data_IF_921372716540
#
_entry.id   IF_921372716540
#
_cell.length_a   1.000
_cell.length_b   1.000
_cell.length_c   1.000
_cell.angle_alpha   90.00
_cell.angle_beta   90.00
_cell.angle_gamma   90.00
#
_symmetry.space_group_name_H-M   'P 1'
#
loop_
_entity.id
_entity.type
_entity.pdbx_description
1 polymer ?
#
# COMPACT_ATOMS: atom_id res chain seq x y z
N UNK A 1 1.08 -8.35 1.59
CA UNK A 1 0.09 -9.30 1.57
C UNK A 1 -1.12 -9.37 2.21
N UNK A 2 -1.63 -8.42 3.58
CA UNK A 2 -2.66 -8.51 4.15
C UNK A 2 -3.65 -7.60 3.85
N UNK A 3 -3.59 -6.55 2.84
CA UNK A 3 -4.25 -5.47 2.57
C UNK A 3 -4.47 -6.25 0.85
N UNK A 4 -4.51 -7.47 0.44
CA UNK A 4 -4.30 -8.42 -0.84
C UNK A 4 -5.57 -9.50 -0.30
N UNK A 5 -5.39 -9.70 0.86
CA UNK A 5 -6.21 -10.61 1.73
C UNK A 5 -7.39 -9.98 2.32
N UNK A 6 -7.47 -8.78 2.73
CA UNK A 6 -8.55 -7.90 3.11
C UNK A 6 -9.54 -7.86 2.74
N UNK A 7 -8.89 -6.80 1.20
CA UNK A 7 -9.57 -6.31 0.10
C UNK A 7 -10.26 -7.07 -0.95
N UNK A 8 -9.47 -8.45 -0.88
CA UNK A 8 -9.39 -9.27 -2.41
C UNK A 8 -8.94 -8.81 -3.70
N UNK A 9 -8.70 -7.51 -4.01
CA UNK A 9 -8.22 -7.14 -5.18
C UNK A 9 -6.78 -7.78 -5.36
N UNK A 10 -6.04 -7.48 -6.35
CA UNK A 10 -5.30 -8.42 -7.20
C UNK A 10 -4.06 -7.71 -6.73
N UNK A 11 -2.83 -8.36 -6.79
CA UNK A 11 -1.77 -7.85 -6.60
C UNK A 11 -1.20 -6.33 -7.03
N UNK A 12 -1.60 -6.45 -7.89
CA UNK A 12 -1.44 -5.46 -9.42
C UNK A 12 -2.31 -3.95 -9.02
N UNK A 13 -3.31 -4.07 -8.89
CA UNK A 13 -4.55 -3.31 -8.46
C UNK A 13 -3.66 -2.69 -6.81
N UNK A 14 -3.36 -3.51 -5.91
CA UNK A 14 -2.96 -2.73 -4.58
C UNK A 14 -1.65 -2.06 -4.71
N UNK A 15 -0.35 -2.50 -5.85
CA UNK A 15 0.48 -2.07 -6.26
C UNK A 15 0.60 -0.36 -6.58
N UNK A 16 -0.54 -0.55 -7.47
CA UNK A 16 -0.97 0.97 -8.08
C UNK A 16 -1.55 1.85 -7.20
N UNK A 17 -2.96 1.18 -6.13
CA UNK A 17 -3.02 2.74 -5.28
C UNK A 17 -1.80 2.77 -4.09
N UNK A 18 -1.29 2.04 -3.67
CA UNK A 18 0.30 2.33 -3.11
C UNK A 18 1.20 3.27 -3.51
N UNK A 19 1.24 3.18 -4.80
CA UNK A 19 1.57 4.00 -5.98
C UNK A 19 0.97 5.28 -5.92
N UNK A 20 0.25 5.34 -5.94
CA UNK A 20 -0.35 7.00 -6.25
C UNK A 20 -0.40 7.24 -4.63
N UNK A 21 -0.62 6.56 -2.89
CA UNK A 21 -0.62 6.81 -2.00
C UNK A 21 1.08 7.63 -1.55
N UNK A 22 1.85 6.86 -2.03
CA UNK A 22 3.01 6.95 -2.31
C UNK A 22 3.61 8.35 -2.76
N UNK A 23 3.28 8.85 -4.44
CA UNK A 23 3.25 10.21 -5.19
C UNK A 23 2.57 11.16 -4.38
N UNK A 24 1.80 11.07 -3.82
CA UNK A 24 0.77 11.77 -2.79
C UNK A 24 1.62 12.22 -1.49
N UNK A 25 1.95 11.73 -1.15
CA UNK A 25 2.93 11.57 0.21
C UNK A 25 2.46 11.26 0.96
N UNK A 26 0.91 10.42 1.14
CA UNK A 26 0.59 9.83 2.00
C UNK A 26 0.78 8.78 2.94
N UNK A 27 1.99 7.85 2.27
CA UNK A 27 2.32 6.31 2.63
C UNK A 27 3.70 6.79 3.51
N UNK A 28 3.85 6.13 4.33
CA UNK A 28 4.94 5.81 5.12
C UNK A 28 5.24 3.93 4.65
N UNK A 29 6.70 3.97 4.11
CA UNK A 29 7.10 2.55 3.82
C UNK A 29 8.20 2.32 4.87
N UNK A 30 8.20 0.48 5.47
CA UNK A 30 8.97 0.55 6.64
C UNK A 30 9.80 -0.85 6.32
N UNK A 31 10.67 -1.10 7.19
CA UNK A 31 11.12 -2.64 6.46
C UNK A 31 10.35 -3.85 6.44
N UNK A 32 10.32 -5.02 5.86
CA UNK A 32 9.37 -6.27 5.31
C UNK A 32 8.70 -6.41 4.88
N UNK A 33 8.20 -4.74 3.89
CA UNK A 33 7.32 -4.66 2.89
C UNK A 33 5.88 -4.11 4.27
N UNK A 34 5.74 -3.56 4.71
CA UNK A 34 4.98 -2.86 5.41
C UNK A 34 5.02 -1.46 5.05
N UNK A 35 3.35 -1.12 5.02
CA UNK A 35 2.81 0.14 4.88
C UNK A 35 2.33 0.88 5.82
N UNK A 36 2.34 2.38 6.12
CA UNK A 36 1.71 2.94 6.75
C UNK A 36 1.26 4.41 6.32
N UNK A 37 -0.18 4.57 6.87
CA UNK A 37 -0.88 6.01 5.73
C UNK A 37 0.23 7.31 6.95
N UNK A 38 0.61 8.18 6.26
CA UNK A 38 0.32 9.80 7.09
C UNK A 38 -0.37 10.23 7.56
N UNK A 39 -0.17 10.86 8.74
CA UNK A 39 -1.24 11.63 9.61
C UNK A 39 -1.54 12.91 9.22
#
# INVERSE_FOLDING_TARGET
DEIIRHTGLSAAQIAMVLLELDLAGRLERHAGGNVSLVA
#
